data_IF_045740926442
#
_entry.id   IF_045740926442
#
_cell.length_a   1.000
_cell.length_b   1.000
_cell.length_c   1.000
_cell.angle_alpha   90.00
_cell.angle_beta   90.00
_cell.angle_gamma   90.00
#
_symmetry.space_group_name_H-M   'P 1'
#
loop_
_entity.id
_entity.type
_entity.pdbx_description
1 polymer ?
#
# COMPACT_ATOMS: atom_id res chain seq x y z
N UNK A 1 -46.76 29.21 24.01
CA UNK A 1 -46.61 28.03 24.35
C UNK A 1 -46.62 26.84 23.19
N UNK A 2 -46.37 25.48 22.56
CA UNK A 2 -44.72 25.27 22.98
C UNK A 2 -44.99 24.61 20.79
N UNK A 3 -43.47 24.00 20.59
CA UNK A 3 -42.52 23.09 21.80
C UNK A 3 -41.35 22.65 20.79
N UNK A 4 -40.12 23.21 21.56
CA UNK A 4 -38.86 22.36 20.65
C UNK A 4 -38.65 20.68 20.52
N UNK A 5 -38.91 20.71 18.93
CA UNK A 5 -38.40 19.07 19.44
C UNK A 5 -36.83 18.92 19.28
N UNK A 6 -36.33 18.62 20.77
CA UNK A 6 -35.21 17.78 21.18
C UNK A 6 -34.98 16.60 20.60
N UNK A 7 -34.21 16.67 19.18
CA UNK A 7 -34.16 15.73 18.64
C UNK A 7 -32.56 14.67 19.54
N UNK A 8 -33.09 13.76 19.94
CA UNK A 8 -32.06 12.82 20.72
C UNK A 8 -31.08 12.21 19.91
N UNK A 9 -29.94 12.67 20.10
CA UNK A 9 -28.91 11.58 19.26
C UNK A 9 -28.59 10.23 19.71
N UNK A 10 -28.28 9.18 18.97
CA UNK A 10 -28.23 7.56 18.98
C UNK A 10 -26.58 7.60 19.55
N UNK A 11 -26.33 8.28 20.73
CA UNK A 11 -25.01 7.96 20.93
C UNK A 11 -25.27 8.01 23.05
N UNK A 12 -25.39 6.77 23.03
CA UNK A 12 -26.16 6.69 24.54
C UNK A 12 -25.45 4.85 24.75
N UNK A 13 -24.04 4.89 26.06
CA UNK A 13 -23.11 3.81 25.76
C UNK A 13 -23.63 3.19 27.08
N UNK A 14 -25.03 3.24 27.35
CA UNK A 14 -25.53 2.69 28.47
C UNK A 14 -26.40 1.05 28.26
N UNK A 15 -25.77 0.30 27.72
CA UNK A 15 -26.27 -1.25 27.90
C UNK A 15 -25.03 -2.29 27.80
N UNK A 16 -24.71 -2.36 29.32
CA UNK A 16 -23.93 -3.76 30.12
C UNK A 16 -24.85 -4.66 30.13
N UNK A 17 -24.32 -6.00 29.66
CA UNK A 17 -24.42 -7.25 30.35
C UNK A 17 -23.22 -7.92 30.26
N UNK A 18 -22.56 -8.52 30.85
CA UNK A 18 -21.62 -9.88 31.16
C UNK A 18 -22.32 -11.03 31.59
N UNK A 19 -21.54 -11.96 30.84
CA UNK A 19 -21.42 -13.34 31.54
C UNK A 19 -20.13 -13.81 31.33
N UNK A 20 -19.87 -14.31 32.69
CA UNK A 20 -18.93 -15.40 33.49
C UNK A 20 -18.03 -15.86 32.74
N UNK A 21 -17.09 -15.72 33.36
CA UNK A 21 -15.88 -16.86 32.97
C UNK A 21 -15.68 -18.29 33.84
N UNK A 22 -15.46 -19.47 33.27
CA UNK A 22 -15.04 -20.34 33.91
C UNK A 22 -14.02 -20.40 33.78
N UNK A 23 -13.19 -20.67 35.36
CA UNK A 23 -11.60 -20.95 35.42
C UNK A 23 -11.67 -22.40 34.96
N UNK A 24 -10.70 -22.85 34.92
CA UNK A 24 -10.19 -24.48 34.55
C UNK A 24 -9.86 -24.85 32.58
N UNK A 25 -8.92 -24.24 32.45
CA UNK A 25 -7.63 -25.33 31.90
C UNK A 25 -6.55 -24.52 31.37
N UNK A 26 -5.92 -24.77 32.26
CA UNK A 26 -4.31 -24.66 31.50
C UNK A 26 -3.88 -25.95 31.19
N UNK A 27 -2.99 -25.57 29.67
CA UNK A 27 -2.08 -26.80 29.55
C UNK A 27 -0.79 -26.42 29.52
N UNK A 28 0.34 -27.43 29.94
CA UNK A 28 1.69 -27.85 30.19
C UNK A 28 2.41 -26.99 29.30
N UNK A 29 3.48 -26.48 29.95
CA UNK A 29 4.53 -25.81 29.09
C UNK A 29 4.79 -26.85 27.68
N UNK A 30 5.07 -26.11 26.72
CA UNK A 30 6.36 -27.44 25.65
C UNK A 30 7.56 -26.89 26.30
N UNK A 31 8.74 -28.38 25.61
CA UNK A 31 9.89 -27.90 25.45
C UNK A 31 10.44 -27.34 24.73
N UNK A 32 11.52 -26.45 24.76
CA UNK A 32 12.40 -25.43 24.80
C UNK A 32 13.14 -25.92 23.58
N UNK A 33 12.58 -25.67 22.81
CA UNK A 33 13.48 -25.84 21.07
C UNK A 33 14.30 -24.70 20.75
N UNK A 34 15.43 -24.77 20.99
CA UNK A 34 16.57 -23.93 20.83
C UNK A 34 16.33 -22.81 19.75
N UNK A 35 16.30 -21.73 20.17
CA UNK A 35 17.13 -20.23 19.17
C UNK A 35 17.25 -20.39 18.00
N UNK A 36 16.39 -20.64 16.62
CA UNK A 36 16.64 -19.81 15.37
C UNK A 36 16.84 -18.84 15.56
N UNK A 37 18.33 -18.32 15.20
CA UNK A 37 19.11 -17.16 15.48
C UNK A 37 18.21 -16.51 14.02
N UNK A 38 17.92 -14.87 14.82
CA UNK A 38 16.52 -13.71 13.82
C UNK A 38 17.61 -14.04 12.15
N UNK A 39 16.07 -14.13 11.44
CA UNK A 39 16.28 -13.95 9.80
C UNK A 39 17.00 -12.46 10.00
N UNK A 40 18.41 -12.56 8.80
CA UNK A 40 19.16 -11.24 8.75
C UNK A 40 18.17 -10.61 8.19
N UNK A 41 18.22 -9.08 8.72
CA UNK A 41 17.49 -8.26 8.19
C UNK A 41 18.48 -7.72 7.17
N UNK A 42 17.76 -8.51 6.04
CA UNK A 42 17.97 -7.47 4.58
C UNK A 42 18.10 -6.12 4.85
N UNK A 43 18.54 -5.33 4.82
CA UNK A 43 18.90 -3.35 4.99
C UNK A 43 18.30 -3.63 3.78
N UNK A 44 16.43 -3.40 3.45
CA UNK A 44 15.27 -2.88 2.70
C UNK A 44 15.92 -1.00 2.66
N UNK A 45 16.35 -0.75 1.36
CA UNK A 45 16.18 0.45 1.48
C UNK A 45 15.37 1.56 1.03
N UNK A 46 14.72 2.28 2.18
CA UNK A 46 13.60 2.43 1.97
C UNK A 46 13.80 3.97 0.60
N UNK A 47 12.94 4.08 -0.16
CA UNK A 47 12.96 4.91 -1.36
C UNK A 47 11.49 5.71 -0.88
N UNK A 48 11.66 6.93 -0.65
CA UNK A 48 10.97 8.21 -0.02
C UNK A 48 11.03 9.46 -0.53
N UNK A 49 10.40 9.80 -1.06
CA UNK A 49 10.48 11.42 -1.40
C UNK A 49 9.21 12.16 -0.63
N UNK A 50 9.96 12.78 0.31
CA UNK A 50 9.35 13.35 1.11
C UNK A 50 7.88 14.43 0.30
N UNK A 51 8.70 15.31 -0.93
CA UNK A 51 7.72 16.33 -1.21
C UNK A 51 6.56 16.07 -2.17
N UNK A 52 5.71 14.38 -1.64
CA UNK A 52 4.89 14.49 -3.02
C UNK A 52 4.03 14.69 -2.82
N UNK A 53 3.58 15.14 -1.85
CA UNK A 53 2.03 15.97 -2.57
C UNK A 53 2.30 17.49 -3.28
N UNK A 54 3.60 17.95 -3.18
CA UNK A 54 3.90 18.97 -3.69
C UNK A 54 4.12 18.90 -5.55
N UNK A 55 4.44 17.64 -5.96
CA UNK A 55 4.00 17.32 -7.12
C UNK A 55 2.73 17.59 -7.90
N UNK A 56 1.55 17.04 -7.47
CA UNK A 56 0.38 17.50 -8.36
C UNK A 56 0.22 19.14 -8.50
N UNK A 57 -0.26 18.14 -10.32
CA UNK A 57 -0.23 19.49 -11.03
C UNK A 57 1.06 20.10 -11.85
N UNK A 58 2.14 19.33 -11.49
CA UNK A 58 3.83 19.60 -12.22
C UNK A 58 3.90 19.14 -13.05
N UNK A 59 4.94 19.46 -13.99
CA UNK A 59 5.08 19.16 -15.45
C UNK A 59 5.46 17.84 -15.39
N UNK A 60 5.48 16.98 -16.25
CA UNK A 60 5.87 15.56 -16.31
C UNK A 60 7.25 15.73 -16.27
N UNK A 61 8.23 14.65 -16.03
CA UNK A 61 9.79 14.93 -15.85
C UNK A 61 10.26 13.27 -16.69
N UNK A 62 11.05 13.23 -17.07
CA UNK A 62 11.91 12.36 -17.55
C UNK A 62 11.04 11.86 -18.79
N UNK A 63 10.47 12.44 -19.61
CA UNK A 63 9.73 11.88 -20.80
C UNK A 63 7.71 11.65 -20.78
N UNK A 64 7.88 11.30 -19.20
CA UNK A 64 6.26 11.14 -19.11
C UNK A 64 6.38 9.92 -18.48
N UNK A 65 6.78 8.98 -18.45
CA UNK A 65 6.80 8.02 -18.38
C UNK A 65 6.42 8.05 -16.81
N UNK A 66 5.72 6.68 -16.07
CA UNK A 66 5.30 6.40 -15.02
C UNK A 66 6.78 5.73 -13.98
N UNK A 67 7.53 4.96 -14.46
CA UNK A 67 9.12 4.81 -13.69
C UNK A 67 9.99 5.62 -14.02
N UNK A 68 9.84 6.87 -14.93
CA UNK A 68 10.74 7.89 -14.79
C UNK A 68 10.25 8.79 -13.57
N UNK A 69 8.92 9.42 -13.45
CA UNK A 69 8.36 9.76 -12.01
C UNK A 69 9.70 9.43 -10.99
N UNK A 70 9.46 8.12 -10.84
CA UNK A 70 10.08 7.56 -9.40
C UNK A 70 11.60 7.58 -9.50
N UNK A 71 11.56 7.60 -10.97
CA UNK A 71 13.67 7.57 -10.68
C UNK A 71 14.03 9.01 -10.43
N UNK A 72 13.33 10.20 -11.32
CA UNK A 72 13.48 11.65 -11.19
C UNK A 72 13.63 12.26 -9.73
N UNK A 73 12.90 11.70 -8.65
CA UNK A 73 12.48 11.64 -7.76
C UNK A 73 13.52 11.16 -7.01
N UNK A 74 13.73 9.97 -7.13
CA UNK A 74 14.67 9.34 -6.04
C UNK A 74 15.39 8.00 -7.00
N UNK A 75 16.94 9.03 -7.90
CA UNK A 75 18.24 8.50 -8.46
C UNK A 75 18.62 7.21 -7.82
N UNK A 76 18.57 7.21 -6.58
CA UNK A 76 19.03 5.96 -5.77
C UNK A 76 17.97 5.07 -5.92
N UNK A 77 16.91 5.00 -6.29
CA UNK A 77 16.45 3.66 -7.08
C UNK A 77 16.43 2.82 -8.25
N UNK A 78 17.66 3.99 -9.05
CA UNK A 78 18.33 2.83 -9.93
C UNK A 78 17.12 2.63 -10.99
N UNK A 79 17.78 1.54 -12.32
CA UNK A 79 17.01 0.86 -13.06
C UNK A 79 16.04 -0.09 -13.15
N UNK A 80 14.75 0.14 -13.57
CA UNK A 80 13.72 -1.05 -12.72
C UNK A 80 14.24 -2.31 -13.33
N UNK A 81 15.02 -2.86 -14.06
CA UNK A 81 15.35 -4.34 -13.73
C UNK A 81 16.20 -4.65 -12.55
N UNK A 82 16.30 -3.02 -11.34
CA UNK A 82 17.00 -3.77 -10.23
C UNK A 82 16.24 -3.78 -9.01
N UNK A 83 14.71 -3.33 -9.57
CA UNK A 83 13.30 -3.08 -8.19
C UNK A 83 13.55 -4.49 -8.42
N UNK A 84 13.26 -4.98 -6.92
CA UNK A 84 12.41 -5.91 -6.21
C UNK A 84 11.18 -5.62 -5.74
N UNK A 85 9.80 -6.35 -5.33
CA UNK A 85 9.09 -6.13 -4.40
C UNK A 85 9.42 -6.61 -3.39
N UNK A 86 9.30 -5.53 -2.51
CA UNK A 86 9.21 -5.69 -0.77
C UNK A 86 7.50 -5.84 -0.39
N UNK A 87 7.26 -5.20 0.90
CA UNK A 87 5.64 -5.17 1.18
C UNK A 87 4.69 -4.49 0.26
N UNK A 88 3.62 -5.79 0.42
CA UNK A 88 2.63 -5.44 -0.17
C UNK A 88 1.76 -4.48 0.38
N UNK A 89 1.49 -3.28 -0.50
CA UNK A 89 0.83 -1.98 0.21
C UNK A 89 0.01 -2.05 0.96
N UNK A 90 -1.04 -2.77 0.26
CA UNK A 90 -2.59 -2.79 0.81
C UNK A 90 -2.58 -4.10 2.25
N UNK A 91 -1.52 -4.78 2.10
CA UNK A 91 -1.60 -6.06 3.12
C UNK A 91 -0.61 -5.07 4.48
N UNK A 92 0.14 -4.47 4.43
CA UNK A 92 0.42 -3.51 5.00
C UNK A 92 -0.39 -2.65 5.61
N UNK A 93 -1.59 -2.20 4.92
CA UNK A 93 -2.25 -1.25 5.29
C UNK A 93 -3.53 -1.74 6.29
N UNK A 94 -4.16 -2.84 5.62
CA UNK A 94 -4.54 -4.05 6.35
C UNK A 94 -4.13 -4.56 7.58
N UNK A 95 -3.10 -5.18 7.75
CA UNK A 95 -2.09 -5.29 8.80
C UNK A 95 -2.69 -3.97 10.01
N UNK A 96 -2.94 -2.77 9.77
CA UNK A 96 -2.62 -1.51 10.56
C UNK A 96 -1.40 -1.14 10.48
N UNK A 97 -0.18 -1.46 9.57
CA UNK A 97 0.61 -1.17 9.38
C UNK A 97 0.78 0.63 9.17
N UNK A 98 1.82 1.34 8.37
CA UNK A 98 2.06 2.59 7.87
C UNK A 98 2.62 2.68 6.61
N UNK A 99 2.57 3.46 5.72
CA UNK A 99 3.04 3.45 4.70
C UNK A 99 3.68 4.85 4.62
N UNK A 100 5.03 5.37 4.06
CA UNK A 100 5.13 7.12 4.50
C UNK A 100 4.76 7.39 3.13
N UNK A 101 3.90 8.50 3.13
CA UNK A 101 3.80 8.86 1.74
C UNK A 101 5.23 9.89 1.24
N UNK A 102 5.46 9.27 -0.14
CA UNK A 102 6.15 9.58 -0.62
C UNK A 102 7.27 8.19 -1.49
N UNK A 103 6.74 7.10 -0.60
CA UNK A 103 7.26 6.07 -0.75
C UNK A 103 6.81 5.45 -2.38
N UNK A 104 8.23 4.95 -2.74
CA UNK A 104 8.03 4.19 -4.33
C UNK A 104 7.42 3.00 -4.27
N UNK A 105 6.42 3.22 -5.25
CA UNK A 105 5.61 1.57 -5.34
C UNK A 105 5.29 1.23 -6.19
N UNK A 106 5.50 0.02 -6.80
CA UNK A 106 5.48 -0.10 -8.77
C UNK A 106 4.79 -2.14 -8.98
N UNK A 107 4.12 -2.24 -9.34
CA UNK A 107 3.20 -3.67 -9.94
C UNK A 107 4.65 -4.68 -10.22
N UNK A 108 4.77 -6.00 -9.58
CA UNK A 108 5.52 -6.98 -10.25
C UNK A 108 4.80 -7.82 -10.43
N UNK A 109 5.46 -8.89 -11.80
CA UNK A 109 5.04 -9.83 -11.87
C UNK A 109 6.42 -11.01 -11.82
N UNK A 110 6.04 -12.13 -11.13
CA UNK A 110 7.04 -13.26 -11.00
C UNK A 110 8.25 -12.59 -10.04
N UNK A 111 7.90 -10.97 -9.08
CA UNK A 111 9.15 -10.75 -8.46
C UNK A 111 9.85 -10.09 -9.32
N UNK A 112 9.18 -9.68 -10.69
CA UNK A 112 10.27 -8.67 -11.44
C UNK A 112 9.06 -6.87 -11.80
N UNK A 113 9.43 -6.16 -12.10
CA UNK A 113 9.05 -5.38 -12.82
C UNK A 113 8.66 -5.21 -14.22
N UNK A 114 7.30 -5.87 -14.96
CA UNK A 114 7.61 -6.01 -16.42
C UNK A 114 8.34 -5.13 -16.92
N UNK A 115 8.44 -5.71 -17.71
CA UNK A 115 9.39 -5.19 -19.47
C UNK A 115 8.48 -4.42 -20.09
N UNK A 116 7.37 -5.46 -20.69
CA UNK A 116 6.10 -5.34 -21.50
C UNK A 116 4.87 -5.48 -20.72
N UNK A 117 3.56 -4.95 -21.55
CA UNK A 117 2.36 -4.89 -21.09
C UNK A 117 2.27 -3.49 -20.10
N UNK A 118 1.29 -3.52 -19.18
CA UNK A 118 -0.13 -3.41 -18.37
C UNK A 118 1.34 -2.68 -17.57
N UNK A 119 2.51 -1.77 -16.99
CA UNK A 119 2.91 -1.99 -15.78
C UNK A 119 3.11 -0.54 -15.68
N UNK A 120 3.01 -0.49 -14.24
CA UNK A 120 2.87 1.13 -13.78
C UNK A 120 3.90 1.11 -12.21
N UNK A 121 4.04 2.40 -12.07
CA UNK A 121 5.41 2.90 -11.09
C UNK A 121 4.74 4.03 -10.60
N UNK A 122 4.49 4.55 -9.23
CA UNK A 122 3.94 5.83 -8.52
C UNK A 122 4.73 5.71 -7.46
N UNK A 123 4.69 7.34 -6.90
CA UNK A 123 4.37 7.77 -5.04
C UNK A 123 3.65 7.17 -4.61
N UNK A 124 3.50 6.72 -3.26
CA UNK A 124 2.53 6.60 -2.87
C UNK A 124 1.97 7.94 -2.03
N UNK A 125 0.76 8.30 -1.87
CA UNK A 125 0.15 9.52 -1.40
C UNK A 125 -0.50 8.89 -0.11
N UNK A 126 -0.76 8.62 0.02
CA UNK A 126 -1.89 7.27 1.35
C UNK A 126 -2.75 6.79 0.72
N UNK A 127 -3.74 6.25 1.71
CA UNK A 127 -4.55 5.23 2.00
C UNK A 127 -6.22 5.96 1.55
N UNK A 128 -7.25 5.27 1.09
CA UNK A 128 -8.61 5.49 0.70
C UNK A 128 -9.45 4.21 1.75
N UNK A 129 -9.97 4.75 3.07
CA UNK A 129 -10.72 4.04 3.40
C UNK A 129 -12.28 4.24 3.42
N UNK A 130 -13.58 3.10 3.70
CA UNK A 130 -14.47 2.96 3.77
C UNK A 130 -15.19 4.12 5.03
N UNK A 131 -16.35 4.23 4.70
CA UNK A 131 -17.18 5.15 5.73
C UNK A 131 -17.63 4.36 7.03
N UNK A 132 -17.75 2.87 6.75
CA UNK A 132 -18.31 2.25 7.38
C UNK A 132 -17.39 1.72 8.23
N UNK A 133 -17.56 1.73 9.48
CA UNK A 133 -16.56 0.97 11.00
C UNK A 133 -16.64 -0.47 10.95
N UNK A 134 -15.68 -1.18 10.63
CA UNK A 134 -15.91 -2.81 11.07
C UNK A 134 -15.47 -3.23 12.42
N UNK A 135 -16.15 -3.63 12.86
CA UNK A 135 -16.02 -4.35 14.35
C UNK A 135 -15.44 -4.87 14.67
N UNK A 136 -14.99 -6.10 13.44
CA UNK A 136 -13.85 -7.49 13.60
C UNK A 136 -12.47 -6.50 13.61
N UNK A 137 -12.41 -5.69 12.67
CA UNK A 137 -10.84 -5.07 12.29
C UNK A 137 -10.80 -3.72 13.25
N UNK A 138 -12.00 -3.56 14.17
CA UNK A 138 -11.98 -2.33 15.02
C UNK A 138 -11.61 -0.95 14.30
N UNK A 139 -11.77 -1.15 12.87
CA UNK A 139 -11.36 0.41 11.85
C UNK A 139 -12.21 0.10 10.93
N UNK A 140 -12.12 1.13 10.16
CA UNK A 140 -12.36 1.38 8.57
C UNK A 140 -11.71 0.45 7.74
N UNK A 141 -12.36 -0.50 6.94
CA UNK A 141 -11.62 -1.54 6.04
C UNK A 141 -10.76 -0.24 4.71
N UNK A 142 -9.50 -0.47 4.53
CA UNK A 142 -8.48 -0.31 3.38
C UNK A 142 -9.58 -0.57 2.02
N UNK A 143 -10.11 0.59 0.85
CA UNK A 143 -10.86 0.29 0.02
C UNK A 143 -10.27 0.81 -1.19
N UNK A 144 -8.65 1.57 -1.25
CA UNK A 144 -7.72 1.80 -1.70
C UNK A 144 -6.35 2.42 -1.47
N UNK A 145 -5.92 3.07 -2.46
CA UNK A 145 -4.53 3.96 -2.37
C UNK A 145 -4.63 5.21 -3.05
N UNK A 146 -4.02 6.35 -2.63
CA UNK A 146 -3.90 7.50 -3.31
C UNK A 146 -2.75 7.55 -4.34
N UNK A 147 -2.48 7.28 -5.20
CA UNK A 147 -0.82 7.33 -5.70
C UNK A 147 -0.77 8.76 -6.74
N UNK A 148 0.54 9.18 -6.31
CA UNK A 148 1.06 10.21 -7.24
C UNK A 148 1.93 9.72 -8.58
N UNK A 149 1.47 10.06 -9.76
CA UNK A 149 2.20 9.14 -11.06
C UNK A 149 1.95 10.44 -11.78
N UNK A 150 2.60 10.01 -13.40
CA UNK A 150 2.38 10.10 -14.54
C UNK A 150 2.53 9.05 -15.15
N UNK A 151 1.76 9.48 -16.67
CA UNK A 151 2.12 7.90 -17.75
C UNK A 151 1.86 9.29 -19.37
N UNK A 152 2.45 8.49 -20.28
CA UNK A 152 2.48 8.53 -21.62
C UNK A 152 1.28 8.57 -22.15
N UNK A 153 0.54 9.04 -23.45
CA UNK A 153 -0.70 8.79 -23.56
C UNK A 153 -0.68 7.09 -24.36
N UNK A 154 -1.50 6.53 -24.15
CA UNK A 154 -1.73 5.18 -24.37
C UNK A 154 -3.24 4.64 -24.82
N UNK A 155 -3.10 4.22 -26.07
CA UNK A 155 -4.41 3.55 -25.93
C UNK A 155 -5.08 2.93 -25.13
N UNK A 156 -6.50 3.50 -24.80
CA UNK A 156 -7.52 3.03 -23.74
C UNK A 156 -7.09 3.26 -22.30
N UNK A 157 -5.65 4.45 -22.05
CA UNK A 157 -5.47 5.17 -20.76
C UNK A 157 -6.18 6.71 -21.37
N UNK A 158 -6.31 6.98 -19.68
CA UNK A 158 -7.08 8.52 -19.85
C UNK A 158 -5.87 9.14 -20.21
N UNK A 159 -6.13 10.22 -20.76
CA UNK A 159 -5.40 11.52 -21.30
C UNK A 159 -4.40 11.61 -19.69
N UNK A 160 -2.67 12.17 -20.02
CA UNK A 160 -2.45 12.67 -18.32
C UNK A 160 -1.25 13.77 -19.02
N UNK A 161 -2.00 15.08 -18.39
CA UNK A 161 -0.65 16.19 -18.98
C UNK A 161 0.28 16.47 -17.87
N UNK A 162 0.01 16.43 -16.79
CA UNK A 162 0.84 16.95 -15.53
C UNK A 162 0.80 15.46 -14.79
N UNK A 163 1.92 15.87 -13.82
CA UNK A 163 1.78 14.71 -12.54
C UNK A 163 0.62 14.83 -11.84
N UNK A 164 -0.26 14.11 -11.89
CA UNK A 164 -1.37 14.61 -10.82
C UNK A 164 -1.37 13.47 -9.95
N UNK A 165 -2.11 12.92 -8.48
CA UNK A 165 -3.22 12.53 -7.68
C UNK A 165 -3.99 11.49 -8.88
N UNK A 166 -3.85 10.63 -8.23
CA UNK A 166 -5.44 9.33 -8.01
C UNK A 166 -5.95 8.71 -7.08
N UNK A 167 -7.22 8.37 -7.15
CA UNK A 167 -7.64 6.99 -6.22
C UNK A 167 -7.33 5.92 -7.34
N UNK A 168 -6.39 4.81 -6.50
CA UNK A 168 -6.67 3.61 -7.07
C UNK A 168 -7.04 2.54 -6.33
N UNK A 169 -8.44 2.05 -6.61
CA UNK A 169 -9.09 0.70 -5.84
C UNK A 169 -8.70 -0.36 -5.77
N UNK A 170 -9.03 -1.46 -5.13
CA UNK A 170 -8.67 -2.54 -5.03
C UNK A 170 -9.75 -3.17 -6.16
N UNK A 171 -9.16 -4.14 -6.95
CA UNK A 171 -9.62 -4.80 -8.32
C UNK A 171 -9.81 -6.30 -7.99
N UNK A 172 -8.62 -7.15 -6.93
CA UNK A 172 -8.93 -8.46 -6.99
C UNK A 172 -7.73 -8.73 -6.55
N UNK A 173 -7.34 -9.95 -6.28
CA UNK A 173 -6.42 -10.64 -5.82
C UNK A 173 -5.53 -11.21 -6.82
N UNK A 174 -4.33 -11.39 -7.03
CA UNK A 174 -3.37 -12.11 -7.70
C UNK A 174 -4.28 -13.30 -8.29
N UNK A 175 -4.22 -13.90 -9.53
CA UNK A 175 -4.64 -15.08 -10.17
C UNK A 175 -3.59 -16.20 -10.24
N UNK A 176 -3.64 -16.90 -10.02
CA UNK A 176 -2.51 -18.10 -10.02
C UNK A 176 -1.44 -18.54 -11.01
N UNK A 177 -1.63 -17.49 -12.18
CA UNK A 177 -0.94 -17.45 -13.23
C UNK A 177 0.11 -15.89 -12.81
N UNK A 178 -0.04 -15.27 -12.10
CA UNK A 178 0.58 -14.36 -11.74
C UNK A 178 -0.12 -13.22 -12.07
N UNK A 179 -0.88 -12.79 -12.74
CA UNK A 179 -1.54 -11.93 -13.44
C UNK A 179 -2.46 -11.39 -12.53
N UNK A 180 -2.55 -10.10 -12.44
CA UNK A 180 -4.13 -9.74 -11.79
C UNK A 180 -4.66 -8.96 -12.67
N UNK A 181 -5.94 -8.41 -12.22
CA UNK A 181 -7.04 -7.96 -12.75
C UNK A 181 -6.39 -6.69 -12.99
N UNK A 182 -6.71 -5.27 -14.17
CA UNK A 182 -6.55 -4.56 -14.11
C UNK A 182 -5.40 -3.67 -13.36
N UNK A 183 -4.16 -4.55 -13.80
CA UNK A 183 -2.80 -3.90 -12.43
C UNK A 183 -2.11 -2.62 -12.37
N UNK A 184 -2.76 -2.07 -13.35
CA UNK A 184 -2.00 -0.56 -13.20
C UNK A 184 -3.10 0.20 -12.59
N UNK A 185 -4.81 -0.50 -11.85
CA UNK A 185 -5.62 0.23 -11.95
C UNK A 185 -6.00 -0.44 -10.47
N UNK A 186 -5.06 -1.16 -10.16
CA UNK A 186 -5.42 -2.53 -8.80
C UNK A 186 -4.52 -2.17 -7.79
N UNK A 187 -4.84 -1.41 -6.48
CA UNK A 187 -4.47 -1.68 -5.65
C UNK A 187 -3.56 -2.66 -4.77
N UNK A 188 -4.11 -3.86 -4.88
CA UNK A 188 -3.29 -5.17 -4.52
C UNK A 188 -2.06 -5.57 -5.08
N UNK A 189 -2.40 -5.48 -6.67
CA UNK A 189 -1.20 -5.15 -7.27
C UNK A 189 0.48 -4.20 -7.03
N UNK A 190 0.32 -3.47 -5.91
CA UNK A 190 1.62 -2.39 -5.87
C UNK A 190 1.80 -2.98 -4.58
N UNK A 191 3.64 -3.35 -5.23
CA UNK A 191 3.90 -3.36 -3.86
C UNK A 191 5.81 -2.21 -3.44
N UNK A 192 5.86 -1.88 -2.18
CA UNK A 192 7.13 -1.00 -2.33
C UNK A 192 8.10 -1.47 -2.79
N UNK A 193 8.80 -0.92 -3.55
CA UNK A 193 10.13 -1.00 -4.49
C UNK A 193 11.31 -0.76 -3.84
N UNK A 194 11.93 -2.30 -3.69
CA UNK A 194 13.46 -2.60 -2.54
C UNK A 194 14.89 -2.72 -3.94
N UNK A 195 15.78 -2.80 -3.33
CA UNK A 195 17.12 -3.63 -4.09
C UNK A 195 17.49 -5.19 -2.83
N UNK A 196 17.87 -5.42 -3.45
CA UNK A 196 18.70 -6.66 -2.84
C UNK A 196 19.71 -5.76 -2.46
N UNK A 197 20.26 -5.49 -1.30
CA UNK A 197 21.45 -5.23 -0.89
C UNK A 197 22.39 -6.66 -1.44
N UNK A 198 23.48 -6.50 -2.30
CA UNK A 198 24.18 -7.04 -2.75
C UNK A 198 25.58 -6.74 -0.97
N UNK A 199 25.53 -7.71 -0.44
CA UNK A 199 26.48 -7.74 0.55
C UNK A 199 28.20 -8.02 0.06
N UNK A 200 29.13 -6.96 -0.55
CA UNK A 200 30.00 -7.50 -0.57
C UNK A 200 30.77 -8.42 0.50
N UNK A 201 31.00 -9.80 0.15
CA UNK A 201 31.72 -10.51 1.42
C UNK A 201 33.36 -9.75 1.30
N UNK A 202 33.50 -9.02 2.29
CA UNK A 202 35.30 -8.51 2.55
C UNK A 202 36.13 -9.97 3.01
#
# INVERSE_FOLDING_TARGET
MPAFALRLSPCDPSYRQRPSVRPDQQPVPAPLLRSRLPFSKERTMPFVYRGVADLEKSSKVGGGECARLVQHYLPRVGHTSTWVPGERVIEVLQAGGKIEPGKAVAMFVNGRYPTSGHRHAALYEGAVTACAYDPKLKRCPIVGVILMDQWNPQPGNPEKNRVSRRTVFRRGQMRSNGSWPSPSDNAEALYVIEHRATVKAK
#
